data_IF_142074122289
#
_entry.id   IF_142074122289
#
_cell.length_a   1.000
_cell.length_b   1.000
_cell.length_c   1.000
_cell.angle_alpha   90.00
_cell.angle_beta   90.00
_cell.angle_gamma   90.00
#
_symmetry.space_group_name_H-M   'P 1'
#
loop_
_entity.id
_entity.type
_entity.pdbx_description
1 polymer ?
#
# COMPACT_ATOMS: atom_id res chain seq x y z
N UNK A 1 -37.21 2.52 0.28
CA UNK A 1 -36.33 3.47 -0.57
C UNK A 1 -34.91 2.36 -0.64
N UNK A 2 -34.60 1.38 -0.43
CA UNK A 2 -33.32 0.48 0.02
C UNK A 2 -33.19 -0.12 -1.21
N UNK A 3 -33.42 -0.28 -2.56
CA UNK A 3 -33.57 -1.53 -3.58
C UNK A 3 -32.63 -0.60 -5.07
N UNK A 4 -31.79 0.14 -4.68
CA UNK A 4 -31.04 1.13 -5.65
C UNK A 4 -29.80 1.22 -5.89
N UNK A 5 -29.34 0.65 -4.29
CA UNK A 5 -27.76 0.71 -4.47
C UNK A 5 -26.58 -0.25 -4.66
N UNK A 6 -27.56 -1.19 -5.17
CA UNK A 6 -26.62 -2.68 -5.60
C UNK A 6 -26.07 -2.26 -6.61
N UNK A 7 -26.46 -1.14 -7.66
CA UNK A 7 -26.42 -1.50 -9.43
C UNK A 7 -25.09 -0.52 -9.14
N UNK A 8 -24.62 -0.45 -8.51
CA UNK A 8 -22.89 -0.34 -8.48
C UNK A 8 -21.99 -0.95 -8.82
N UNK A 9 -20.93 -1.78 -9.63
CA UNK A 9 -20.14 -2.61 -9.14
C UNK A 9 -18.64 -2.41 -8.63
N UNK A 10 -18.49 -2.78 -7.08
CA UNK A 10 -17.69 -2.67 -6.53
C UNK A 10 -17.82 -1.63 -5.57
N UNK A 11 -19.22 -0.94 -5.07
CA UNK A 11 -19.81 -0.37 -4.48
C UNK A 11 -19.50 -0.71 -2.68
N UNK A 12 -20.11 -1.47 -2.64
CA UNK A 12 -19.69 -2.24 -1.16
C UNK A 12 -18.15 -2.28 -1.08
N UNK A 13 -17.29 -2.77 -1.94
CA UNK A 13 -16.00 -3.03 -1.67
C UNK A 13 -15.17 -1.21 -1.22
N UNK A 14 -15.91 -0.07 -2.41
CA UNK A 14 -15.45 1.17 -2.33
C UNK A 14 -16.01 1.93 -0.72
N UNK A 15 -17.19 1.41 0.13
CA UNK A 15 -17.24 1.37 0.76
C UNK A 15 -16.72 1.46 2.29
N UNK A 16 -16.37 -0.28 1.89
CA UNK A 16 -15.49 -0.43 3.07
C UNK A 16 -13.98 -0.30 3.15
N UNK A 17 -13.44 0.06 1.94
CA UNK A 17 -12.14 0.60 2.10
C UNK A 17 -12.52 2.26 3.02
N UNK A 18 -13.30 2.99 2.26
CA UNK A 18 -13.16 4.45 2.89
C UNK A 18 -13.44 4.42 4.68
N UNK A 19 -14.18 3.15 5.14
CA UNK A 19 -14.36 2.56 6.67
C UNK A 19 -13.03 2.48 7.20
N UNK A 20 -12.04 2.04 6.44
CA UNK A 20 -10.82 1.47 6.83
C UNK A 20 -9.90 2.55 6.86
N UNK A 21 -10.00 3.88 5.89
CA UNK A 21 -9.30 4.70 6.19
C UNK A 21 -9.85 5.54 6.91
N UNK A 22 -11.10 5.82 7.46
CA UNK A 22 -11.83 6.61 8.08
C UNK A 22 -10.72 6.03 9.54
N UNK A 23 -10.81 4.51 9.83
CA UNK A 23 -10.53 4.24 11.10
C UNK A 23 -8.99 4.45 11.10
N UNK A 24 -8.21 4.19 10.38
CA UNK A 24 -7.01 4.58 10.18
C UNK A 24 -6.63 6.62 10.25
N UNK A 25 -7.41 7.18 9.89
CA UNK A 25 -7.84 8.35 10.41
C UNK A 25 -8.23 8.95 11.94
N UNK A 26 -8.52 8.03 12.82
CA UNK A 26 -9.20 8.21 13.77
C UNK A 26 -8.11 7.52 14.91
N UNK A 27 -6.55 7.16 14.47
CA UNK A 27 -5.64 6.49 15.29
C UNK A 27 -5.53 5.03 14.97
N UNK A 28 -6.43 4.33 14.30
CA UNK A 28 -6.12 2.72 14.05
C UNK A 28 -5.18 2.12 13.59
N UNK A 29 -4.15 1.17 13.61
CA UNK A 29 -3.72 0.53 12.35
C UNK A 29 -4.00 -0.06 11.12
N UNK A 30 -3.28 0.01 10.57
CA UNK A 30 -4.58 0.22 8.69
C UNK A 30 -4.40 -1.55 8.59
N UNK A 31 -3.21 -2.33 8.81
CA UNK A 31 -3.25 -3.82 9.11
C UNK A 31 -4.56 -4.55 9.90
N UNK A 32 -4.82 -3.82 11.07
CA UNK A 32 -5.95 -4.18 12.26
C UNK A 32 -7.60 -3.31 11.68
N UNK A 33 -7.62 -2.36 10.98
CA UNK A 33 -8.58 -1.70 10.62
C UNK A 33 -9.03 -2.73 9.37
N UNK A 34 -7.96 -2.78 8.37
CA UNK A 34 -8.37 -3.80 7.19
C UNK A 34 -8.93 -5.28 7.71
N UNK A 35 -8.44 -6.33 8.71
CA UNK A 35 -8.51 -7.26 9.08
C UNK A 35 -9.46 -7.44 9.84
N UNK A 36 -10.15 -6.29 10.36
CA UNK A 36 -11.67 -6.14 10.94
C UNK A 36 -12.59 -6.16 9.89
N UNK A 37 -12.46 -5.28 9.28
CA UNK A 37 -13.17 -5.18 8.07
C UNK A 37 -13.42 -6.52 7.24
N UNK A 38 -12.81 -7.41 7.05
CA UNK A 38 -12.75 -8.67 6.46
C UNK A 38 -13.39 -9.46 7.49
N UNK A 39 -13.28 -9.23 8.70
CA UNK A 39 -13.77 -10.32 9.71
C UNK A 39 -15.85 -9.60 9.59
N UNK A 40 -15.82 -8.72 9.75
CA UNK A 40 -17.05 -8.38 9.80
C UNK A 40 -17.56 -7.97 8.58
N UNK A 41 -17.04 -8.55 7.26
CA UNK A 41 -17.85 -8.50 5.58
C UNK A 41 -17.62 -9.76 5.14
N UNK A 42 -18.21 -10.22 4.70
CA UNK A 42 -17.81 -11.48 3.39
C UNK A 42 -17.90 -10.43 2.41
N UNK A 43 -16.35 -10.66 1.35
CA UNK A 43 -15.71 -9.98 0.57
C UNK A 43 -15.47 -11.26 -0.12
N UNK A 44 -15.62 -11.62 -1.57
CA UNK A 44 -14.87 -12.11 -2.41
C UNK A 44 -13.81 -11.74 -2.43
N UNK A 45 -12.27 -12.84 -3.15
CA UNK A 45 -11.13 -12.55 -3.35
C UNK A 45 -10.32 -10.89 -4.18
N UNK A 46 -11.72 -10.71 -5.23
CA UNK A 46 -11.22 -9.65 -6.36
C UNK A 46 -11.80 -8.14 -5.34
N UNK A 47 -12.95 -8.30 -4.15
CA UNK A 47 -13.08 -7.60 -3.81
C UNK A 47 -12.38 -7.04 -2.29
N UNK A 48 -12.13 -7.85 -2.40
CA UNK A 48 -11.08 -7.73 -0.80
C UNK A 48 -9.68 -7.14 -1.51
N UNK A 49 -9.01 -7.89 -2.65
CA UNK A 49 -8.03 -7.14 -3.45
C UNK A 49 -8.17 -5.75 -3.65
N UNK A 50 -9.19 -5.28 -4.01
CA UNK A 50 -9.79 -3.83 -4.46
C UNK A 50 -10.35 -3.04 -3.22
N UNK A 51 -10.37 -3.53 -2.09
CA UNK A 51 -10.16 -2.95 -0.74
C UNK A 51 -9.32 -2.73 -0.22
N UNK A 52 -7.78 -3.84 0.16
CA UNK A 52 -6.66 -3.08 0.13
C UNK A 52 -5.82 -2.44 -0.39
N UNK A 53 -6.23 -2.31 -2.14
CA UNK A 53 -5.38 -1.44 -2.68
C UNK A 53 -6.11 -0.06 -2.58
N UNK A 54 -7.33 0.17 -2.34
CA UNK A 54 -7.76 1.73 -2.24
C UNK A 54 -7.02 2.09 -1.07
N UNK A 55 -7.21 1.08 0.59
CA UNK A 55 -6.73 1.61 1.47
C UNK A 55 -5.78 1.97 1.64
N UNK A 56 -4.76 0.81 1.76
CA UNK A 56 -3.59 1.43 1.55
C UNK A 56 -3.17 1.86 0.70
N UNK A 57 -3.22 2.41 -0.51
CA UNK A 57 -2.76 3.33 -1.45
C UNK A 57 -3.28 4.47 -1.53
N UNK A 58 -4.53 4.66 -0.37
CA UNK A 58 -4.75 6.38 -0.28
C UNK A 58 -4.28 6.40 1.21
N UNK A 59 -4.10 5.56 1.74
CA UNK A 59 -2.90 5.89 3.56
C UNK A 59 -1.88 6.34 2.99
N UNK A 60 -1.23 5.68 2.23
CA UNK A 60 0.35 5.90 1.98
C UNK A 60 0.41 7.18 0.94
N UNK A 61 -0.65 7.25 -0.12
CA UNK A 61 -0.98 8.75 -1.00
C UNK A 61 -1.32 9.85 -0.31
N UNK A 62 -1.46 9.48 1.53
CA UNK A 62 -1.93 10.93 1.85
C UNK A 62 -1.68 12.27 1.71
N UNK A 63 -0.14 12.96 1.95
CA UNK A 63 0.08 14.09 1.57
C UNK A 63 -0.27 14.41 0.38
N UNK A 64 0.00 13.52 -1.01
CA UNK A 64 -0.09 13.44 -2.40
C UNK A 64 -1.70 14.12 -2.35
N UNK A 65 -2.56 13.73 -1.89
CA UNK A 65 -3.94 13.70 -2.14
C UNK A 65 -4.36 14.97 -1.58
N UNK A 66 -4.13 15.14 -0.14
CA UNK A 66 -4.32 16.82 0.70
C UNK A 66 -4.10 17.82 -0.54
N UNK A 67 -2.92 17.69 -1.24
CA UNK A 67 -1.83 18.55 -1.75
C UNK A 67 -3.14 18.83 -3.61
N UNK A 68 -3.90 17.77 -3.78
CA UNK A 68 -4.74 17.61 -4.72
C UNK A 68 -6.33 18.36 -4.29
N UNK A 69 -6.36 18.25 -3.44
CA UNK A 69 -7.61 18.83 -2.52
C UNK A 69 -7.30 20.57 -2.34
N UNK A 70 -6.26 21.28 -2.35
CA UNK A 70 -5.35 21.99 -1.95
C UNK A 70 -5.21 23.29 -3.11
N UNK A 71 -5.36 21.90 -4.10
CA UNK A 71 -4.80 22.79 -5.37
C UNK A 71 -5.97 23.03 -6.04
N UNK A 72 -7.29 22.03 -6.09
CA UNK A 72 -8.84 22.21 -6.98
C UNK A 72 -9.28 22.77 -5.96
N UNK A 73 -9.40 22.65 -4.72
CA UNK A 73 -10.61 23.28 -3.91
C UNK A 73 -10.57 24.49 -3.09
N UNK A 74 -11.78 25.41 -3.09
CA UNK A 74 -11.62 26.35 -1.87
C UNK A 74 -10.80 26.59 -0.39
N UNK A 75 -11.43 25.05 0.16
CA UNK A 75 -11.25 24.97 1.74
C UNK A 75 -10.14 23.83 1.64
N UNK A 76 -9.24 24.28 2.09
CA UNK A 76 -8.03 23.22 2.22
C UNK A 76 -7.97 22.19 3.02
N UNK A 77 -7.40 21.20 2.18
CA UNK A 77 -7.71 19.65 2.95
C UNK A 77 -7.37 19.30 4.63
N UNK A 78 -7.10 19.81 5.24
CA UNK A 78 -6.73 19.94 6.71
C UNK A 78 -8.07 20.82 7.06
N UNK A 79 -8.78 21.88 6.52
CA UNK A 79 -9.65 22.16 7.14
C UNK A 79 -11.79 21.44 6.56
N UNK A 80 -11.38 20.91 5.23
CA UNK A 80 -12.59 19.77 5.43
C UNK A 80 -12.86 18.87 6.71
N UNK A 81 -14.02 18.95 6.76
CA UNK A 81 -14.17 17.61 7.24
C UNK A 81 -13.78 16.30 6.98
N UNK A 82 -13.27 15.63 8.55
CA UNK A 82 -12.77 14.27 8.40
C UNK A 82 -13.16 13.52 7.07
N UNK A 83 -14.45 13.33 7.22
CA UNK A 83 -15.39 11.86 6.58
C UNK A 83 -15.37 12.63 4.87
N UNK A 84 -15.31 13.63 4.71
CA UNK A 84 -15.21 14.96 3.36
C UNK A 84 -13.30 14.09 3.10
N UNK A 85 -12.77 14.58 3.70
CA UNK A 85 -11.18 14.46 2.82
C UNK A 85 -11.21 13.31 3.07
N UNK A 86 -11.42 12.30 3.77
CA UNK A 86 -10.88 10.77 3.51
C UNK A 86 -11.75 10.05 2.78
N UNK A 87 -12.83 10.61 2.47
CA UNK A 87 -13.93 10.35 0.66
C UNK A 87 -13.00 10.69 -0.49
N UNK A 88 -12.26 12.32 -0.67
CA UNK A 88 -12.35 12.77 -1.52
C UNK A 88 -10.56 11.84 -1.60
N UNK A 89 -10.12 11.85 -0.62
CA UNK A 89 -8.71 10.44 -0.77
C UNK A 89 -9.07 9.28 -1.26
N UNK A 90 -9.73 8.75 -1.24
CA UNK A 90 -10.48 7.38 -1.79
C UNK A 90 -10.56 7.73 -3.43
N UNK A 91 -11.45 9.02 -3.45
CA UNK A 91 -12.07 9.03 -5.44
C UNK A 91 -10.71 9.66 -6.08
N UNK A 92 -9.84 10.81 -5.22
CA UNK A 92 -8.65 11.34 -6.07
C UNK A 92 -7.72 9.61 -6.40
N UNK A 93 -7.60 9.13 -5.39
CA UNK A 93 -6.84 7.96 -5.28
C UNK A 93 -6.82 7.16 -6.71
N UNK A 94 -8.22 6.94 -6.98
CA UNK A 94 -8.90 5.86 -7.96
C UNK A 94 -8.29 6.75 -9.49
N UNK A 95 -8.82 7.70 -9.18
CA UNK A 95 -8.60 8.81 -10.91
C UNK A 95 -6.95 8.75 -10.66
N UNK A 96 -6.47 9.18 -9.78
CA UNK A 96 -4.62 9.39 -10.41
C UNK A 96 -3.76 8.33 -10.17
N UNK A 97 -4.31 7.47 -9.77
CA UNK A 97 -2.89 6.57 -9.39
C UNK A 97 -3.36 5.17 -9.43
N UNK A 98 -4.90 4.70 -10.15
CA UNK A 98 -5.31 3.42 -10.85
C UNK A 98 -5.79 3.46 -12.15
N UNK A 99 -4.52 2.65 -13.07
CA UNK A 99 -5.35 3.03 -14.45
C UNK A 99 -6.68 2.49 -15.03
N UNK A 100 -6.58 1.14 -14.26
CA UNK A 100 -7.47 -0.04 -14.16
C UNK A 100 -8.74 0.40 -13.39
N UNK A 101 -9.09 0.91 -12.96
CA UNK A 101 -10.34 1.56 -12.72
C UNK A 101 -10.96 2.66 -13.86
N UNK A 102 -12.11 2.87 -14.64
CA UNK A 102 -12.28 3.29 -15.03
C UNK A 102 -13.21 4.70 -14.30
N UNK A 103 -12.43 6.00 -14.81
CA UNK A 103 -12.68 7.84 -13.96
C UNK A 103 -14.47 8.12 -13.50
N UNK A 104 -15.19 7.39 -14.34
CA UNK A 104 -16.53 7.52 -14.72
C UNK A 104 -16.84 6.58 -13.43
N UNK A 105 -16.66 5.61 -12.89
CA UNK A 105 -16.93 4.42 -11.58
C UNK A 105 -16.37 4.78 -10.77
N UNK A 106 -15.30 5.65 -10.67
CA UNK A 106 -14.42 6.15 -9.38
C UNK A 106 -15.52 7.18 -8.91
N UNK A 107 -15.77 8.63 -10.07
CA UNK A 107 -16.59 9.31 -9.87
C UNK A 107 -18.04 9.38 -8.83
N UNK A 108 -18.57 8.34 -9.63
CA UNK A 108 -19.47 7.66 -9.52
C UNK A 108 -20.09 7.19 -8.13
N UNK A 109 -19.36 6.76 -8.08
CA UNK A 109 -19.31 5.73 -6.36
C UNK A 109 -19.19 6.62 -5.81
N UNK A 110 -18.16 7.20 -5.67
CA UNK A 110 -17.56 7.75 -4.53
C UNK A 110 -18.56 9.24 -4.06
N UNK A 111 -19.25 9.87 -5.50
CA UNK A 111 -20.78 10.40 -5.16
C UNK A 111 -21.59 9.92 -4.70
N UNK A 112 -21.63 8.69 -4.80
CA UNK A 112 -23.49 8.06 -4.40
C UNK A 112 -22.35 8.18 -2.52
N UNK A 113 -21.51 7.44 -2.31
CA UNK A 113 -21.03 6.98 -1.23
C UNK A 113 -21.39 8.60 -0.19
N UNK A 114 -20.94 10.06 -0.66
CA UNK A 114 -21.28 11.35 -0.35
C UNK A 114 -22.82 11.22 0.26
N UNK A 115 -23.27 10.94 -1.02
CA UNK A 115 -24.89 10.84 -0.64
C UNK A 115 -25.91 10.30 0.32
N UNK A 116 -25.40 8.79 0.37
CA UNK A 116 -25.68 7.73 1.41
C UNK A 116 -25.13 7.92 2.88
N UNK A 117 -24.21 8.81 2.97
CA UNK A 117 -23.00 8.81 4.52
C UNK A 117 -23.40 10.17 4.98
N UNK A 118 -24.02 10.75 5.37
CA UNK A 118 -23.75 11.97 6.36
C UNK A 118 -23.33 12.77 5.65
N UNK A 119 -22.68 12.75 4.44
CA UNK A 119 -22.44 14.43 3.47
C UNK A 119 -23.35 14.32 2.10
N UNK A 120 -24.72 13.96 2.04
CA UNK A 120 -25.60 14.43 1.28
C UNK A 120 -25.60 16.20 0.67
N UNK A 121 -25.20 16.80 1.70
CA UNK A 121 -24.84 18.29 1.42
C UNK A 121 -23.70 18.68 0.09
N UNK A 122 -22.78 17.88 0.60
CA UNK A 122 -21.37 17.78 -0.08
C UNK A 122 -21.23 16.99 -1.35
N UNK A 123 -21.89 16.35 -1.43
CA UNK A 123 -21.69 15.88 -2.72
C UNK A 123 -21.38 16.32 -3.78
N UNK A 124 -22.65 17.61 -4.71
CA UNK A 124 -21.52 18.25 -5.44
C UNK A 124 -20.21 18.84 -5.29
N UNK A 125 -20.04 19.05 -4.30
CA UNK A 125 -18.22 19.27 -3.85
C UNK A 125 -17.36 18.50 -4.14
N UNK A 126 -17.90 17.24 -4.06
CA UNK A 126 -17.31 15.71 -3.79
C UNK A 126 -17.12 15.68 -5.57
N UNK A 127 -18.41 15.34 -6.50
CA UNK A 127 -17.89 15.95 -7.93
C UNK A 127 -17.34 16.59 -8.52
N UNK A 128 -17.36 18.18 -7.97
CA UNK A 128 -16.36 19.36 -8.50
C UNK A 128 -15.04 19.06 -8.59
N UNK A 129 -14.94 18.80 -7.21
CA UNK A 129 -13.26 18.22 -7.35
C UNK A 129 -13.19 17.14 -7.81
N UNK A 130 -13.26 15.93 -8.11
CA UNK A 130 -13.06 14.80 -8.33
C UNK A 130 -13.45 14.91 -10.22
N UNK A 131 -14.13 15.52 -10.59
CA UNK A 131 -13.82 16.00 -11.91
C UNK A 131 -12.82 17.01 -12.53
N UNK A 132 -13.06 17.82 -11.83
CA UNK A 132 -11.55 18.66 -11.89
C UNK A 132 -10.01 18.30 -11.69
N UNK A 133 -9.97 17.20 -11.01
CA UNK A 133 -8.77 16.33 -10.73
C UNK A 133 -8.72 15.21 -12.48
N UNK A 134 -10.11 14.98 -12.78
CA UNK A 134 -9.87 14.05 -14.06
C UNK A 134 -9.72 15.02 -15.29
N UNK A 135 -10.12 16.24 -15.36
CA UNK A 135 -9.61 17.26 -16.53
C UNK A 135 -8.12 17.34 -15.94
N UNK A 136 -7.19 17.60 -15.45
CA UNK A 136 -5.99 18.06 -15.04
C UNK A 136 -4.85 17.10 -15.78
N UNK A 137 -5.89 15.71 -15.00
CA UNK A 137 -4.89 14.19 -15.24
C UNK A 137 -4.98 14.35 -16.99
N UNK A 138 -6.01 14.58 -17.21
CA UNK A 138 -6.44 14.87 -18.91
C UNK A 138 -5.08 15.71 -20.22
N UNK A 139 -5.34 16.72 -19.20
CA UNK A 139 -4.30 17.53 -19.85
C UNK A 139 -2.88 17.26 -19.14
N UNK A 140 -2.47 16.44 -18.43
CA UNK A 140 -0.82 16.48 -17.91
C UNK A 140 -0.85 17.14 -17.47
N UNK A 141 -1.57 18.11 -16.31
CA UNK A 141 -1.52 19.11 -15.44
C UNK A 141 -1.23 18.36 -13.79
N UNK A 142 -0.24 18.68 -13.61
CA UNK A 142 0.88 18.30 -12.35
C UNK A 142 0.67 19.49 -11.17
N UNK A 143 0.73 18.91 -10.22
CA UNK A 143 0.51 19.66 -9.02
C UNK A 143 1.76 20.80 -9.13
N UNK A 144 1.49 22.43 -8.99
CA UNK A 144 2.13 23.16 -8.56
C UNK A 144 3.51 22.99 -8.46
N UNK A 145 4.72 23.45 -9.47
CA UNK A 145 6.16 23.22 -8.78
C UNK A 145 6.87 23.78 -7.87
N UNK A 146 6.98 23.72 -6.88
CA UNK A 146 7.65 24.34 -6.00
C UNK A 146 9.16 24.71 -5.84
N UNK A 147 9.80 26.12 -6.02
CA UNK A 147 11.42 25.99 -5.84
C UNK A 147 12.41 25.67 -4.99
N UNK A 148 11.28 24.75 -4.10
CA UNK A 148 11.91 23.79 -2.46
C UNK A 148 12.27 22.52 -3.12
N UNK A 149 13.12 22.06 -3.91
CA UNK A 149 13.33 20.68 -4.61
C UNK A 149 12.89 19.63 -2.95
N UNK A 150 12.94 19.62 -1.84
CA UNK A 150 12.82 18.62 -0.45
C UNK A 150 10.69 18.93 -0.56
N UNK A 151 10.50 20.08 -0.64
CA UNK A 151 8.75 20.29 -0.78
C UNK A 151 8.08 19.67 -2.26
N UNK A 152 9.00 19.61 -3.24
CA UNK A 152 8.68 18.70 -4.61
C UNK A 152 8.40 17.27 -4.26
N UNK A 153 9.43 16.81 -3.45
CA UNK A 153 9.90 15.73 -3.28
C UNK A 153 8.57 15.10 -2.61
N UNK A 154 8.46 15.77 -1.49
CA UNK A 154 7.64 15.54 -0.55
C UNK A 154 5.60 15.31 -1.27
N UNK A 155 5.55 16.76 -2.11
CA UNK A 155 4.17 16.47 -2.35
C UNK A 155 4.12 15.43 -3.61
N UNK A 156 5.25 15.18 -4.13
CA UNK A 156 4.96 14.25 -5.30
C UNK A 156 4.85 12.71 -4.92
N UNK A 157 6.03 12.73 -3.61
CA UNK A 157 5.98 10.92 -3.39
C UNK A 157 5.46 10.75 -2.12
N UNK A 158 4.45 11.54 -1.47
CA UNK A 158 3.81 11.99 0.10
C UNK A 158 4.63 11.17 1.01
N UNK A 159 5.90 11.70 1.03
CA UNK A 159 6.60 11.72 2.08
C UNK A 159 6.41 12.61 2.97
N UNK A 160 6.67 12.90 4.46
CA UNK A 160 7.09 13.79 5.38
C UNK A 160 7.93 14.68 4.69
N UNK A 161 7.78 15.77 4.77
CA UNK A 161 9.02 17.11 4.40
C UNK A 161 10.20 17.19 5.56
N UNK A 162 9.89 16.62 6.29
CA UNK A 162 11.73 16.30 7.10
C UNK A 162 12.15 15.11 6.42
N UNK A 163 11.46 14.17 5.91
CA UNK A 163 12.21 12.98 5.57
C UNK A 163 13.03 13.34 3.73
N UNK A 164 11.94 13.89 3.24
CA UNK A 164 12.27 14.28 2.02
C UNK A 164 13.32 15.51 1.92
N UNK A 165 13.48 16.31 3.26
CA UNK A 165 14.87 17.33 3.40
C UNK A 165 16.12 16.17 3.64
N UNK A 166 16.03 15.14 4.81
CA UNK A 166 16.91 14.42 4.70
C UNK A 166 17.20 13.61 3.54
N UNK A 167 16.43 13.14 3.12
CA UNK A 167 16.91 12.25 1.67
C UNK A 167 18.19 12.77 0.55
N UNK A 168 16.94 14.19 0.48
CA UNK A 168 17.88 15.11 -0.42
C UNK A 168 19.41 15.56 -0.13
N UNK A 169 18.99 15.95 1.51
CA UNK A 169 20.52 16.75 1.93
C UNK A 169 21.45 15.15 2.46
N UNK A 170 21.71 13.91 2.19
CA UNK A 170 22.15 12.98 2.08
C UNK A 170 22.41 12.33 1.14
N UNK A 171 21.65 12.08 -0.32
CA UNK A 171 21.92 12.06 -1.69
C UNK A 171 21.93 12.92 -2.57
N UNK A 172 21.40 13.61 -2.22
CA UNK A 172 21.61 14.98 -3.79
C UNK A 172 19.70 14.62 -4.21
N UNK A 173 19.31 15.28 -4.77
CA UNK A 173 18.00 15.61 -5.46
C UNK A 173 17.61 14.44 -6.40
N UNK A 174 18.66 13.75 -7.40
CA UNK A 174 18.46 12.64 -8.23
C UNK A 174 17.81 11.29 -7.30
N UNK A 175 19.26 10.75 -6.58
CA UNK A 175 19.13 9.97 -6.14
C UNK A 175 17.68 10.08 -4.99
N UNK A 176 17.17 11.31 -3.96
CA UNK A 176 16.43 11.10 -3.60
C UNK A 176 14.83 10.73 -4.43
N UNK A 177 14.74 11.65 -5.39
CA UNK A 177 13.70 11.22 -6.05
C UNK A 177 13.81 9.82 -6.49
N UNK A 178 14.31 8.87 -6.64
CA UNK A 178 14.65 7.48 -7.34
C UNK A 178 14.41 6.68 -5.97
N UNK A 179 14.80 6.98 -5.05
CA UNK A 179 14.38 6.29 -3.17
C UNK A 179 13.11 6.34 -2.85
N UNK A 180 12.44 7.91 -3.37
CA UNK A 180 11.00 7.98 -2.69
C UNK A 180 10.44 7.34 -3.77
N UNK A 181 10.42 6.90 -5.04
CA UNK A 181 10.07 6.53 -5.53
C UNK A 181 9.69 4.86 -5.94
N UNK A 182 10.98 4.56 -4.89
CA UNK A 182 11.06 3.11 -4.65
C UNK A 182 10.12 2.68 -3.24
N UNK A 183 9.66 3.67 -2.07
CA UNK A 183 8.83 3.48 -0.94
C UNK A 183 7.84 3.35 -1.95
N UNK A 184 7.59 3.84 -2.63
CA UNK A 184 5.97 4.02 -3.25
C UNK A 184 5.58 2.70 -4.15
N UNK A 185 6.65 1.96 -4.39
CA UNK A 185 6.75 0.66 -5.81
C UNK A 185 5.72 -0.73 -4.90
N UNK A 186 5.28 -1.26 -5.25
CA UNK A 186 4.88 -2.36 -5.00
C UNK A 186 6.07 -3.31 -4.49
N UNK A 187 6.15 -3.53 -3.13
CA UNK A 187 7.29 -4.66 -2.41
C UNK A 187 7.07 -5.82 -3.26
N UNK A 188 7.76 -6.48 -4.04
CA UNK A 188 8.33 -8.12 -3.38
C UNK A 188 7.97 -8.81 -2.85
N UNK A 189 7.29 -9.88 -2.20
CA UNK A 189 7.85 -10.83 -0.94
C UNK A 189 9.43 -11.71 -0.65
N UNK A 190 9.97 -11.39 -0.33
CA UNK A 190 10.97 -12.51 0.31
C UNK A 190 10.61 -13.32 1.23
N UNK A 191 10.92 -14.83 0.91
CA UNK A 191 11.39 -15.64 0.97
C UNK A 191 13.02 -16.20 1.90
N UNK A 192 13.00 -16.33 3.03
CA UNK A 192 13.97 -17.43 3.62
C UNK A 192 13.99 -19.25 3.86
N UNK A 193 14.81 -19.61 2.44
CA UNK A 193 14.39 -21.47 2.50
C UNK A 193 14.76 -21.86 3.96
N UNK A 194 13.78 -22.89 4.55
CA UNK A 194 14.36 -23.65 5.94
C UNK A 194 15.57 -24.56 4.96
N UNK A 195 16.78 -24.55 5.55
CA UNK A 195 18.15 -25.57 5.16
C UNK A 195 17.97 -26.80 6.22
N UNK A 196 17.39 -26.67 7.19
CA UNK A 196 16.96 -28.03 7.66
C UNK A 196 16.40 -28.93 6.76
N UNK A 197 15.36 -28.32 6.07
CA UNK A 197 14.01 -28.88 5.25
C UNK A 197 14.19 -29.11 3.75
N UNK A 198 14.71 -28.43 3.24
CA UNK A 198 14.77 -27.90 1.62
C UNK A 198 15.88 -26.92 1.49
N UNK A 199 16.52 -27.43 0.24
CA UNK A 199 17.54 -26.60 -0.53
C UNK A 199 16.69 -25.42 -1.05
N UNK A 200 17.70 -24.28 -1.82
CA UNK A 200 16.47 -23.58 -2.70
C UNK A 200 16.57 -23.98 -3.96
N UNK A 201 17.29 -24.62 -4.55
CA UNK A 201 16.55 -25.17 -6.13
C UNK A 201 15.45 -26.00 -5.96
N UNK A 202 14.99 -26.99 -5.10
CA UNK A 202 14.07 -27.49 -4.34
C UNK A 202 12.77 -26.37 -4.61
N UNK A 203 13.07 -25.45 -3.91
CA UNK A 203 11.64 -24.77 -3.34
C UNK A 203 11.65 -23.58 -4.15
N UNK A 204 12.35 -23.43 -5.33
CA UNK A 204 12.22 -22.45 -6.88
C UNK A 204 11.43 -23.80 -7.40
N UNK A 205 11.99 -25.15 -7.72
CA UNK A 205 11.17 -25.71 -8.46
C UNK A 205 9.86 -26.12 -8.23
N UNK A 206 9.70 -26.23 -6.90
CA UNK A 206 8.34 -26.38 -6.35
C UNK A 206 7.48 -24.77 -6.71
N UNK A 207 7.69 -23.35 -6.93
CA UNK A 207 7.28 -22.00 -6.94
C UNK A 207 7.15 -22.29 -8.44
N UNK A 208 8.15 -22.39 -9.69
CA UNK A 208 8.20 -22.54 -10.78
C UNK A 208 6.95 -23.61 -11.51
N UNK A 209 6.80 -24.72 -10.51
CA UNK A 209 5.70 -25.40 -10.96
C UNK A 209 4.60 -25.35 -10.73
N UNK A 210 4.56 -24.56 -9.78
CA UNK A 210 3.10 -23.36 -9.30
C UNK A 210 3.02 -22.37 -10.22
N UNK A 211 3.85 -22.08 -10.82
CA UNK A 211 3.22 -21.12 -11.70
C UNK A 211 3.69 -19.81 -10.85
N UNK A 212 4.27 -19.82 -9.70
CA UNK A 212 4.77 -18.36 -8.64
C UNK A 212 6.10 -17.75 -9.05
N UNK A 213 5.81 -16.74 -10.15
CA UNK A 213 7.11 -15.80 -10.27
C UNK A 213 8.16 -15.88 -9.11
N UNK A 214 9.11 -16.47 -9.53
CA UNK A 214 10.10 -16.08 -8.28
C UNK A 214 11.61 -15.93 -8.93
N UNK A 215 12.79 -15.30 -8.38
CA UNK A 215 14.25 -15.05 -8.46
C UNK A 215 15.09 -15.11 -7.24
N UNK A 216 16.33 -15.81 -7.15
CA UNK A 216 17.23 -15.87 -6.51
C UNK A 216 17.68 -14.40 -5.77
N UNK A 217 17.89 -14.08 -4.35
CA UNK A 217 17.97 -12.75 -4.39
C UNK A 217 19.64 -12.69 -4.10
N UNK A 218 20.13 -11.70 -4.47
CA UNK A 218 21.21 -11.62 -4.88
C UNK A 218 22.19 -11.61 -3.36
N UNK A 219 23.42 -12.09 -2.85
CA UNK A 219 23.59 -12.25 -1.73
C UNK A 219 23.00 -12.73 -0.55
N UNK A 220 22.18 -13.16 -0.69
CA UNK A 220 21.17 -14.17 0.15
C UNK A 220 20.68 -15.37 -0.10
N UNK A 221 22.25 -16.39 0.26
CA UNK A 221 21.92 -17.64 -0.56
C UNK A 221 20.96 -18.46 -0.48
N UNK A 222 19.91 -18.17 0.48
CA UNK A 222 18.64 -19.12 1.02
C UNK A 222 17.19 -17.92 0.62
N UNK A 223 18.10 -16.71 -0.26
CA UNK A 223 16.71 -15.94 -0.41
C UNK A 223 15.84 -16.23 -1.55
N UNK A 224 14.85 -16.16 -1.55
CA UNK A 224 13.71 -16.02 -2.87
C UNK A 224 12.85 -15.06 -2.80
N UNK A 225 12.77 -13.94 -3.83
CA UNK A 225 12.28 -12.88 -4.33
C UNK A 225 10.91 -13.59 -4.81
N UNK A 226 9.54 -12.95 -4.80
CA UNK A 226 8.34 -13.61 -5.09
C UNK A 226 7.57 -12.36 -5.50
N UNK A 227 7.43 -12.45 -6.45
CA UNK A 227 6.46 -11.67 -7.25
C UNK A 227 5.11 -10.92 -6.69
N UNK A 228 5.10 -9.74 -6.23
CA UNK A 228 3.64 -9.15 -5.65
C UNK A 228 2.08 -9.58 -6.67
N UNK A 229 1.31 -9.96 -5.85
CA UNK A 229 0.22 -10.22 -6.50
C UNK A 229 -0.37 -11.80 -7.11
N UNK A 230 0.27 -12.32 -6.41
CA UNK A 230 0.47 -13.92 -6.16
C UNK A 230 -0.07 -14.74 -5.24
N UNK A 231 -1.45 -14.17 -4.42
CA UNK A 231 -2.17 -14.42 -3.27
C UNK A 231 -1.60 -14.39 -2.14
N UNK A 232 -1.79 -14.81 -1.13
CA UNK A 232 -1.29 -15.50 0.31
C UNK A 232 -0.65 -16.22 0.62
N UNK A 233 0.80 -15.38 1.09
CA UNK A 233 1.91 -16.67 1.20
C UNK A 233 1.86 -17.81 2.16
N UNK A 234 0.91 -18.27 2.92
CA UNK A 234 0.33 -19.06 4.16
C UNK A 234 -0.62 -20.03 2.92
N UNK A 235 -0.63 -19.62 1.73
CA UNK A 235 -1.47 -20.64 0.93
C UNK A 235 -0.60 -21.25 -0.09
N UNK A 236 0.88 -20.83 -0.09
CA UNK A 236 1.70 -21.09 -0.84
C UNK A 236 2.22 -22.77 -0.90
N UNK A 237 2.39 -22.74 -1.83
CA UNK A 237 3.42 -24.61 -1.85
C UNK A 237 4.78 -24.66 -0.92
N UNK A 238 5.09 -25.83 0.25
CA UNK A 238 5.78 -25.43 1.07
C UNK A 238 5.80 -25.01 2.48
N UNK A 239 4.52 -24.07 2.04
CA UNK A 239 4.76 -23.33 3.69
C UNK A 239 4.22 -24.18 4.61
N UNK A 240 3.22 -24.97 4.85
CA UNK A 240 2.88 -25.65 5.89
C UNK A 240 3.48 -27.11 5.92
N UNK A 241 4.54 -27.09 5.57
CA UNK A 241 5.54 -27.92 5.63
C UNK A 241 7.39 -27.05 6.08
N UNK A 242 7.17 -26.44 6.38
CA UNK A 242 7.84 -25.65 7.01
C UNK A 242 9.61 -25.70 5.85
N UNK A 243 9.30 -25.40 4.51
CA UNK A 243 10.17 -25.64 3.61
C UNK A 243 11.13 -23.72 3.53
N UNK A 244 10.01 -23.00 4.04
CA UNK A 244 10.53 -21.96 4.00
C UNK A 244 9.45 -20.76 4.75
N UNK A 245 10.38 -19.47 5.38
CA UNK A 245 9.27 -18.60 6.26
C UNK A 245 9.31 -16.86 5.17
N UNK A 246 8.45 -16.28 5.30
CA UNK A 246 8.93 -14.96 4.90
C UNK A 246 9.38 -14.30 5.45
N UNK A 247 10.47 -13.45 5.22
CA UNK A 247 11.64 -12.83 5.99
C UNK A 247 11.81 -12.09 4.71
N UNK A 248 12.39 -10.44 5.49
CA UNK A 248 13.09 -9.66 4.43
C UNK A 248 14.42 -9.85 4.20
N UNK A 249 15.13 -9.79 3.45
CA UNK A 249 16.39 -9.56 2.44
C UNK A 249 17.12 -8.96 3.57
N UNK A 250 16.82 -8.07 3.94
CA UNK A 250 17.51 -7.35 4.99
C UNK A 250 18.26 -7.81 6.70
N UNK A 251 17.15 -8.75 6.83
CA UNK A 251 17.01 -9.40 7.54
C UNK A 251 17.52 -11.14 7.73
N UNK A 252 17.52 -11.45 6.21
CA UNK A 252 18.38 -12.73 6.12
C UNK A 252 19.87 -12.57 6.24
N UNK A 253 20.56 -10.95 6.15
CA UNK A 253 21.79 -11.27 6.41
C UNK A 253 22.40 -10.85 7.48
N UNK A 254 21.47 -10.89 8.66
CA UNK A 254 22.15 -10.15 10.38
C UNK A 254 22.50 -11.80 10.29
N UNK A 255 22.09 -12.71 10.77
CA UNK A 255 22.79 -14.37 11.50
C UNK A 255 24.01 -14.22 10.53
N UNK A 256 24.30 -14.58 8.85
CA UNK A 256 25.37 -14.39 8.03
C UNK A 256 26.60 -13.52 8.77
N UNK A 257 26.04 -12.39 9.11
CA UNK A 257 26.79 -11.34 9.53
C UNK A 257 27.39 -11.35 10.86
N UNK A 258 26.37 -11.86 11.58
CA UNK A 258 27.21 -12.45 12.75
C UNK A 258 28.30 -13.65 12.76
N UNK A 259 28.19 -14.41 12.32
CA UNK A 259 28.94 -15.47 11.63
C UNK A 259 29.01 -16.51 12.90
N UNK A 260 28.01 -17.40 13.62
CA UNK A 260 27.56 -17.96 14.68
C UNK A 260 28.67 -19.10 14.75
N UNK A 261 29.49 -19.57 15.54
CA UNK A 261 30.45 -20.84 15.39
C UNK A 261 29.53 -21.72 16.94
N UNK A 262 29.86 -23.29 16.45
CA UNK A 262 29.11 -24.15 17.38
C UNK A 262 29.94 -23.97 18.71
N UNK A 263 28.93 -24.10 19.70
CA UNK A 263 29.44 -23.83 21.42
C UNK A 263 29.14 -22.29 21.40
N UNK A 264 29.20 -21.58 20.62
CA UNK A 264 29.25 -20.05 20.98
C UNK A 264 27.65 -19.58 21.61
N UNK A 265 27.79 -18.89 22.81
CA UNK A 265 26.38 -18.40 23.66
C UNK A 265 26.09 -16.70 22.93
N UNK A 266 24.95 -17.20 21.85
CA UNK A 266 24.44 -15.92 21.54
C UNK A 266 22.73 -15.32 21.75
N UNK A 267 23.04 -13.88 22.36
CA UNK A 267 21.73 -13.48 23.28
C UNK A 267 21.48 -12.59 22.02
N UNK A 268 20.04 -13.33 21.54
CA UNK A 268 18.98 -12.16 20.84
C UNK A 268 18.34 -11.55 21.47
N UNK A 269 18.58 -10.38 21.39
CA UNK A 269 17.83 -9.44 22.83
C UNK A 269 16.33 -8.59 22.25
N UNK A 270 16.32 -9.27 20.65
CA UNK A 270 14.99 -8.52 20.05
C UNK A 270 14.20 -10.00 19.16
N UNK A 271 14.63 -10.78 19.75
CA UNK A 271 14.57 -12.45 19.22
C UNK A 271 12.67 -12.93 18.38
N UNK A 272 11.68 -12.20 19.47
CA UNK A 272 10.13 -12.15 18.46
C UNK A 272 9.99 -11.85 17.27
N UNK A 273 9.48 -11.83 16.54
CA UNK A 273 8.94 -13.56 16.57
C UNK A 273 9.76 -15.27 16.24
N UNK A 274 11.48 -14.89 16.26
CA UNK A 274 11.79 -15.78 16.29
C UNK A 274 12.78 -15.65 14.52
N UNK A 275 12.52 -14.82 13.73
CA UNK A 275 12.66 -15.07 12.53
C UNK A 275 14.49 -14.77 12.25
N UNK A 276 15.11 -14.29 13.06
CA UNK A 276 16.36 -13.78 12.89
C UNK A 276 17.22 -15.23 14.04
N UNK A 277 16.40 -15.54 15.27
CA UNK A 277 17.05 -16.75 15.73
C UNK A 277 17.02 -17.96 15.28
N UNK A 278 16.03 -18.20 14.57
CA UNK A 278 15.97 -19.68 13.78
C UNK A 278 16.75 -19.78 12.17
N UNK A 279 17.80 -18.56 12.19
CA UNK A 279 18.40 -18.97 10.81
C UNK A 279 19.73 -19.40 11.01
#
# INVERSE_FOLDING_TARGET
MSENLSSFKGFEARKAAWEVIQAVGGGAFADVALERTFNLYSFNSMDKALITELSYGAIRQRYFLDCWIDSLGKVSAKKQPPLLRWLLHLGLYQILKMERIPPSAAINTTVELAKTHHLKKLAPVVNGILRSALRSKEKGLLLSKSNNPSLELAKNESLPFWLADELIAWKGVEAANKIAQAFNSISPIDIRVNKLRANLKEVKEIFDSSGIQNQVIPNCPYGLEVRAGVGEPRKWPGYVEGLWSVQDRSSQLIAPSLGPLPGEKILDACAAPGGKSTH
#
